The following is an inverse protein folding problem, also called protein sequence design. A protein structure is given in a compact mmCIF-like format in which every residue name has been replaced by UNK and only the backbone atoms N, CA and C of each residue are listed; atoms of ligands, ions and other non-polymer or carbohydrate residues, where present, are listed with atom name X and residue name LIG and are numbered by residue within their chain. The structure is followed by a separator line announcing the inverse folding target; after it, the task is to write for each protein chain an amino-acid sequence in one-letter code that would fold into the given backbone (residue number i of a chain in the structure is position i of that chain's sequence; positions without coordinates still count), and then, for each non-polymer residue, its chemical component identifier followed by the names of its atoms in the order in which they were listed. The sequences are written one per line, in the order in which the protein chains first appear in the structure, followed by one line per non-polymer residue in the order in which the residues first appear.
data_IF_344587384652
#
_entry.id   IF_344587384652
#
_cell.length_a   1.000
_cell.length_b   1.000
_cell.length_c   1.000
_cell.angle_alpha   90.00
_cell.angle_beta   90.00
_cell.angle_gamma   90.00
#
_symmetry.space_group_name_H-M   'P 1'
#
loop_
_entity.id
_entity.type
_entity.pdbx_description
1 polymer ?
#
# COMPACT_ATOMS: atom_id res chain seq x y z
N UNK A 1 2.16 -3.93 -2.55
CA UNK A 1 2.31 -4.34 -4.03
C UNK A 1 1.04 -2.99 -4.47
N UNK A 2 0.75 -2.74 -5.49
CA UNK A 2 -0.51 -1.98 -5.63
C UNK A 2 -1.66 -3.12 -5.97
N UNK A 3 -2.61 -2.70 -6.06
CA UNK A 3 -4.12 -3.54 -6.38
C UNK A 3 -5.01 -2.26 -6.74
N UNK A 4 -6.21 -2.79 -8.00
CA UNK A 4 -7.45 -2.26 -8.08
C UNK A 4 -8.46 -2.04 -7.27
N UNK A 5 -8.26 -2.54 -5.67
CA UNK A 5 -8.95 -2.39 -4.43
C UNK A 5 -9.10 -1.04 -4.01
N UNK A 6 -9.79 -0.42 -4.02
CA UNK A 6 -10.11 0.97 -3.58
C UNK A 6 -10.87 0.98 -1.78
N UNK A 7 -10.58 1.88 -0.66
CA UNK A 7 -11.08 2.08 0.71
C UNK A 7 -12.66 2.21 0.06
N UNK A 8 -13.47 2.49 1.43
CA UNK A 8 -14.80 2.83 1.46
C UNK A 8 -14.79 4.58 1.50
N UNK A 9 -15.68 5.00 0.48
CA UNK A 9 -15.88 6.92 0.72
C UNK A 9 -15.98 7.24 1.87
N UNK A 10 -15.09 8.09 1.89
CA UNK A 10 -15.06 8.85 3.35
C UNK A 10 -13.56 8.06 4.42
N UNK A 11 -13.15 7.04 3.93
CA UNK A 11 -12.34 6.25 4.87
C UNK A 11 -10.71 7.15 5.02
N UNK A 12 -10.18 7.31 5.67
CA UNK A 12 -8.78 7.65 6.49
C UNK A 12 -7.97 6.37 6.72
N UNK A 13 -7.09 6.40 6.30
CA UNK A 13 -5.75 5.47 6.69
C UNK A 13 -4.21 6.07 7.20
N UNK A 14 -3.54 5.62 8.21
CA UNK A 14 -2.34 6.01 8.87
C UNK A 14 -2.14 5.00 8.99
N UNK A 15 -0.83 4.85 8.03
CA UNK A 15 0.40 3.60 8.11
C UNK A 15 1.69 3.85 8.47
N UNK A 16 2.12 2.73 9.56
CA UNK A 16 3.18 2.67 9.58
C UNK A 16 4.44 1.94 8.92
N UNK A 17 5.50 1.67 8.56
CA UNK A 17 6.23 0.47 8.38
C UNK A 17 8.11 0.90 8.07
N UNK A 18 8.38 -0.37 8.50
CA UNK A 18 9.97 0.06 8.75
C UNK A 18 10.02 -1.42 7.85
N UNK A 19 10.74 -0.89 6.43
CA UNK A 19 11.14 -1.20 5.53
C UNK A 19 12.89 -1.40 4.85
N UNK A 20 13.57 -1.95 6.11
CA UNK A 20 15.10 -1.78 5.94
C UNK A 20 15.10 -1.35 4.21
N UNK A 21 15.95 0.08 4.18
CA UNK A 21 16.42 0.80 5.18
C UNK A 21 15.69 1.86 5.35
N UNK A 22 14.53 1.66 5.03
CA UNK A 22 13.45 2.84 5.20
C UNK A 22 12.26 2.72 6.50
N UNK A 23 12.15 4.08 7.22
CA UNK A 23 10.87 4.04 7.66
C UNK A 23 9.77 4.87 6.95
N UNK A 24 8.45 4.27 6.72
CA UNK A 24 7.96 5.09 6.03
C UNK A 24 6.34 5.04 7.03
N UNK A 25 5.94 6.63 6.73
CA UNK A 25 4.48 7.30 7.11
C UNK A 25 3.77 7.13 6.13
N UNK A 26 2.32 6.73 6.46
CA UNK A 26 1.53 7.06 5.42
C UNK A 26 0.02 7.26 5.66
N UNK A 27 -0.39 8.42 4.68
CA UNK A 27 -2.10 9.12 5.70
C UNK A 27 -2.50 8.39 4.03
N UNK A 28 -3.38 7.71 3.86
CA UNK A 28 -4.50 7.42 2.96
C UNK A 28 -5.95 8.15 3.62
N UNK A 29 -6.61 8.92 2.15
CA UNK A 29 -7.80 9.39 1.91
C UNK A 29 -8.45 8.82 0.80
N UNK A 30 -9.64 7.99 1.28
CA UNK A 30 -10.99 7.85 -0.03
C UNK A 30 -11.78 9.17 -0.20
N UNK A 31 -11.57 10.26 -0.83
CA UNK A 31 -12.44 11.14 -0.77
C UNK A 31 -13.89 10.67 -1.48
N UNK A 32 -13.52 10.33 -2.86
CA UNK A 32 -15.10 9.80 -3.47
C UNK A 32 -14.38 7.86 -3.67
N UNK A 33 -15.39 7.04 -4.18
CA UNK A 33 -15.08 5.61 -4.37
C UNK A 33 -14.27 5.37 -5.45
N UNK A 34 -14.18 6.23 -6.08
CA UNK A 34 -13.11 6.13 -7.08
C UNK A 34 -11.88 6.56 -7.38
N UNK A 35 -11.45 7.68 -6.24
CA UNK A 35 -10.02 8.17 -5.94
C UNK A 35 -9.90 7.68 -4.74
N UNK A 36 -8.56 7.59 -4.52
CA UNK A 36 -7.64 7.24 -3.29
C UNK A 36 -6.32 8.36 -3.18
N UNK A 37 -6.38 9.18 -2.68
CA UNK A 37 -5.16 10.58 -3.10
C UNK A 37 -4.21 9.88 -1.19
N UNK A 38 -3.48 9.48 -1.16
CA UNK A 38 -2.33 9.26 -0.19
C UNK A 38 -0.87 10.20 -0.35
N UNK A 39 -0.55 10.37 1.06
CA UNK A 39 0.81 11.11 1.28
C UNK A 39 1.66 9.86 1.52
N UNK A 40 3.13 9.73 1.52
CA UNK A 40 4.27 9.35 1.67
C UNK A 40 5.32 9.81 2.56
N UNK A 41 5.78 9.81 3.82
CA UNK A 41 6.56 10.17 4.23
C UNK A 41 7.46 9.26 4.47
N UNK A 42 9.10 9.53 4.04
CA UNK A 42 10.02 8.14 4.11
C UNK A 42 11.11 8.29 4.69
N UNK A 43 11.29 8.16 5.63
CA UNK A 43 13.09 8.23 6.42
C UNK A 43 14.11 7.58 6.17
N UNK A 44 15.41 7.79 5.45
CA UNK A 44 16.53 7.07 4.89
C UNK A 44 17.33 6.50 5.65
N UNK A 45 17.46 5.68 6.78
CA UNK A 45 18.26 5.64 8.01
C UNK A 45 19.79 5.38 7.70
N UNK A 46 19.85 5.86 8.28
CA UNK A 46 21.77 6.09 8.41
C UNK A 46 22.36 7.04 7.00
N UNK A 47 21.43 7.81 6.39
CA UNK A 47 21.89 8.88 5.15
C UNK A 47 21.96 10.35 6.12
N UNK A 48 22.84 10.80 6.44
CA UNK A 48 22.35 12.10 7.05
C UNK A 48 21.84 13.46 6.29
N UNK A 49 21.06 13.90 6.49
CA UNK A 49 20.26 15.33 5.61
C UNK A 49 22.11 16.08 5.56
N UNK A 50 21.74 16.83 3.95
CA UNK A 50 22.71 17.43 3.82
C UNK A 50 22.70 18.99 4.67
N UNK A 51 21.85 19.51 4.99
CA UNK A 51 21.00 20.72 5.52
C UNK A 51 20.99 20.56 6.84
N UNK A 52 20.52 19.80 7.48
CA UNK A 52 20.43 19.65 9.02
C UNK A 52 21.04 18.94 9.85
N UNK A 53 22.04 17.90 9.20
CA UNK A 53 23.08 16.81 9.84
C UNK A 53 24.35 17.80 10.22
N UNK A 54 24.29 18.91 9.97
CA UNK A 54 25.55 19.87 10.30
C UNK A 54 25.05 20.28 11.66
N UNK A 55 23.90 19.96 12.15
CA UNK A 55 23.12 20.42 13.50
C UNK A 55 22.58 19.57 14.60
N UNK A 56 23.17 18.41 13.97
CA UNK A 56 23.10 16.99 15.07
C UNK A 56 21.55 16.67 14.53
N UNK A 57 20.89 16.68 13.24
CA UNK A 57 19.56 16.45 13.10
C UNK A 57 19.80 15.92 12.04
N UNK A 58 19.12 14.49 12.30
CA UNK A 58 18.28 13.44 11.48
C UNK A 58 18.35 12.98 10.50
N UNK A 59 18.23 11.87 9.77
CA UNK A 59 18.03 11.11 8.47
C UNK A 59 17.52 11.98 7.57
N UNK A 60 17.98 11.74 6.52
CA UNK A 60 17.54 12.25 5.18
C UNK A 60 15.62 11.88 5.29
N UNK A 61 14.78 12.90 4.32
CA UNK A 61 13.57 12.31 4.38
C UNK A 61 12.96 12.91 2.97
N UNK A 62 12.00 12.10 2.65
CA UNK A 62 11.48 12.36 1.49
C UNK A 62 10.03 12.18 1.46
N UNK A 63 9.34 13.50 0.91
CA UNK A 63 7.65 13.46 0.97
C UNK A 63 7.32 13.23 -0.97
N UNK A 64 6.39 12.64 -0.49
CA UNK A 64 5.41 12.72 -1.97
C UNK A 64 3.88 12.48 -1.65
N UNK A 65 3.30 13.03 -2.88
CA UNK A 65 1.78 12.47 -2.31
C UNK A 65 1.84 11.34 -3.96
N UNK A 66 0.48 10.73 -3.50
CA UNK A 66 0.16 9.60 -4.32
C UNK A 66 -1.05 9.78 -5.20
N UNK A 67 -1.67 9.44 -6.04
CA UNK A 67 -3.05 9.16 -6.37
C UNK A 67 -3.44 7.74 -7.03
N UNK A 68 -4.24 7.11 -6.80
CA UNK A 68 -4.63 6.00 -7.45
C UNK A 68 -6.62 6.67 -7.71
N UNK A 69 -6.67 5.79 -9.37
CA UNK A 69 -7.76 5.88 -9.73
C UNK A 69 -8.68 4.49 -10.06
N UNK A 70 -9.77 4.17 -9.24
CA UNK A 70 -10.77 3.06 -9.88
C UNK A 70 -11.27 3.59 -11.27
N UNK A 71 -10.94 2.97 -12.47
CA UNK A 71 -11.79 2.65 -13.44
C UNK A 71 -12.69 1.49 -13.39
N UNK A 72 -12.82 0.87 -12.82
CA UNK A 72 -13.90 -0.10 -12.36
C UNK A 72 -13.36 -1.09 -10.87
N UNK A 73 -14.57 -1.09 -9.92
CA UNK A 73 -14.25 -1.79 -9.15
C UNK A 73 -14.77 -3.48 -8.64
N UNK A 74 -14.02 -4.03 -8.29
CA UNK A 74 -14.61 -5.68 -8.42
C UNK A 74 -15.87 -5.77 -7.85
N UNK A 75 -16.10 -4.98 -6.67
CA UNK A 75 -17.47 -4.78 -5.91
C UNK A 75 -18.45 -4.47 -7.00
N UNK A 76 -18.33 -4.05 -7.65
CA UNK A 76 -19.53 -3.12 -8.48
C UNK A 76 -19.88 -4.38 -9.68
N UNK A 77 -19.06 -5.52 -9.73
CA UNK A 77 -19.73 -6.99 -10.80
C UNK A 77 -20.11 -7.96 -9.31
N UNK A 78 -20.09 -7.24 -8.60
CA UNK A 78 -20.15 -8.76 -7.18
C UNK A 78 -18.86 -9.51 -7.27
N UNK A 79 -17.69 -9.41 -7.66
CA UNK A 79 -16.40 -10.12 -7.78
C UNK A 79 -16.56 -10.93 -9.00
N UNK A 80 -17.56 -10.89 -9.55
CA UNK A 80 -17.43 -11.64 -11.14
C UNK A 80 -16.59 -11.24 -11.81
N UNK A 81 -16.49 -9.84 -12.10
CA UNK A 81 -15.23 -9.02 -12.89
C UNK A 81 -14.36 -8.53 -12.09
N UNK A 82 -12.62 -8.49 -12.92
CA UNK A 82 -11.94 -7.96 -12.10
C UNK A 82 -11.91 -6.17 -12.32
N UNK A 83 -11.52 -6.04 -11.19
CA UNK A 83 -11.34 -4.05 -11.30
C UNK A 83 -10.21 -3.70 -11.68
N UNK A 84 -10.17 -2.42 -12.03
CA UNK A 84 -8.92 -2.05 -13.20
C UNK A 84 -9.09 -0.56 -12.39
N UNK A 85 -7.88 -0.11 -11.81
CA UNK A 85 -7.22 0.92 -11.64
C UNK A 85 -5.56 0.87 -12.06
N UNK A 86 -5.43 2.15 -12.39
CA UNK A 86 -4.85 3.47 -12.29
C UNK A 86 -3.93 4.49 -11.33
N UNK A 87 -2.56 4.33 -11.30
CA UNK A 87 -2.14 5.11 -10.25
C UNK A 87 -0.62 5.96 -10.73
N UNK A 88 -0.74 6.70 -10.43
CA UNK A 88 0.87 7.73 -9.93
C UNK A 88 1.18 7.69 -8.36
N UNK A 89 2.51 7.31 -8.24
CA UNK A 89 3.03 7.51 -6.94
C UNK A 89 4.41 8.55 -7.15
N UNK A 90 3.89 9.34 -6.07
CA UNK A 90 5.13 10.25 -6.13
C UNK A 90 5.54 11.34 -7.16
N UNK A 91 4.00 11.56 -7.14
CA UNK A 91 3.79 12.80 -8.38
C UNK A 91 4.00 14.22 -8.34
N UNK A 92 3.83 14.41 -6.94
CA UNK A 92 4.02 15.98 -6.04
C UNK A 92 5.00 15.40 -4.71
N UNK A 93 5.78 16.16 -4.94
CA UNK A 93 7.24 15.68 -3.66
C UNK A 93 8.63 15.99 -4.82
N UNK A 94 9.57 15.33 -4.00
CA UNK A 94 10.67 14.98 -4.74
C UNK A 94 10.67 14.10 -5.73
N UNK A 95 10.08 13.54 -5.85
CA UNK A 95 10.10 12.44 -7.61
C UNK A 95 11.00 11.55 -7.07
N UNK A 96 11.75 10.99 -5.87
CA UNK A 96 12.35 10.15 -5.68
C UNK A 96 12.23 8.64 -5.50
N UNK A 97 10.13 8.13 -5.78
CA UNK A 97 10.18 7.22 -5.55
C UNK A 97 8.89 7.30 -6.39
N UNK A 98 8.67 8.30 -7.67
CA UNK A 98 8.28 8.17 -8.83
C UNK A 98 7.72 6.67 -9.53
N UNK A 99 6.74 6.60 -9.86
CA UNK A 99 6.10 5.55 -10.71
C UNK A 99 4.45 5.51 -11.42
N UNK A 100 4.58 4.95 -12.19
CA UNK A 100 2.87 4.87 -13.07
C UNK A 100 2.68 3.28 -13.14
N UNK A 101 1.43 3.39 -13.23
CA UNK A 101 1.08 1.86 -13.18
C UNK A 101 -0.51 1.49 -13.55
N UNK A 102 -0.92 0.44 -14.16
CA UNK A 102 -1.86 0.05 -14.49
C UNK A 102 -1.60 -1.54 -13.84
N UNK A 103 -3.12 -1.75 -12.50
CA UNK A 103 -3.73 -3.24 -12.08
C UNK A 103 -4.48 -3.69 -12.40
N UNK A 104 -4.60 -4.55 -12.63
CA UNK A 104 -6.20 -5.35 -12.76
C UNK A 104 -5.77 -6.39 -11.36
N UNK A 105 -7.26 -6.21 -10.84
CA UNK A 105 -6.98 -7.07 -9.17
C UNK A 105 -8.96 -8.37 -9.69
N UNK A 106 -8.34 -9.46 -9.38
CA UNK A 106 -9.46 -10.25 -9.05
C UNK A 106 -9.84 -11.00 -8.03
N UNK A 107 -11.02 -11.01 -7.36
CA UNK A 107 -11.09 -11.34 -5.93
C UNK A 107 -11.88 -12.41 -6.31
N UNK A 108 -11.82 -13.57 -5.64
CA UNK A 108 -12.40 -14.75 -5.67
C UNK A 108 -13.06 -15.53 -4.33
N UNK A 109 -14.43 -14.64 -3.68
CA UNK A 109 -14.51 -14.66 -2.62
C UNK A 109 -14.70 -16.39 -2.05
N UNK A 110 -15.47 -17.01 -2.66
CA UNK A 110 -15.37 -18.67 -2.27
C UNK A 110 -14.13 -19.44 -2.04
N UNK A 111 -13.29 -18.93 -2.27
CA UNK A 111 -11.56 -19.26 -1.72
C UNK A 111 -10.78 -18.13 -1.06
N UNK A 112 -11.16 -17.23 -0.99
CA UNK A 112 -10.62 -16.16 0.06
C UNK A 112 -9.42 -16.19 -0.54
N UNK A 113 -9.32 -15.96 -1.63
CA UNK A 113 -8.08 -15.66 -2.63
C UNK A 113 -8.17 -13.83 -3.24
N UNK A 114 -7.30 -13.61 -3.30
CA UNK A 114 -6.81 -12.35 -4.41
C UNK A 114 -5.79 -12.52 -5.25
N UNK A 115 -5.88 -11.99 -6.69
CA UNK A 115 -4.93 -12.26 -7.70
C UNK A 115 -4.72 -10.44 -8.09
N UNK A 116 -3.56 -10.43 -8.09
CA UNK A 116 -3.49 -8.76 -8.65
C UNK A 116 -2.25 -9.21 -9.87
N UNK A 117 -2.17 -8.42 -10.77
CA UNK A 117 -1.27 -8.34 -11.98
C UNK A 117 -1.32 -6.82 -12.37
N UNK A 118 -0.13 -6.53 -12.76
CA UNK A 118 -0.05 -4.77 -13.51
C UNK A 118 1.11 -4.77 -13.72
N UNK A 119 1.35 -3.67 -14.62
CA UNK A 119 2.44 -3.25 -15.52
C UNK A 119 3.00 -1.41 -14.91
N UNK A 120 3.96 -1.29 -14.72
CA UNK A 120 4.46 -0.10 -14.30
C UNK A 120 5.59 0.45 -15.20
N UNK A 121 6.02 1.81 -14.77
CA UNK A 121 7.10 2.56 -15.15
C UNK A 121 7.54 3.17 -14.23
N UNK A 122 9.18 3.49 -14.35
CA UNK A 122 9.65 4.41 -13.27
C UNK A 122 10.52 3.21 -12.26
N UNK A 123 9.83 3.67 -11.05
CA UNK A 123 10.38 2.76 -9.78
C UNK A 123 9.25 1.55 -9.76
N UNK A 124 8.43 1.38 -10.67
CA UNK A 124 7.43 0.13 -10.61
C UNK A 124 7.98 -0.54 -12.23
N UNK A 125 8.70 -1.12 -12.53
CA UNK A 125 9.43 -1.61 -13.77
C UNK A 125 9.01 -2.72 -14.07
N UNK A 126 7.98 -2.45 -15.33
CA UNK A 126 7.55 -3.78 -15.90
C UNK A 126 6.24 -4.24 -15.38
N UNK A 127 6.29 -5.42 -15.50
CA UNK A 127 5.13 -6.46 -14.68
C UNK A 127 5.67 -7.07 -13.75
N UNK A 128 4.51 -6.77 -12.47
CA UNK A 128 3.91 -6.85 -10.84
C UNK A 128 3.30 -8.16 -10.82
N UNK A 129 3.16 -8.48 -9.81
CA UNK A 129 1.86 -9.14 -9.29
C UNK A 129 2.01 -9.50 -8.01
N UNK A 130 0.90 -10.19 -7.93
CA UNK A 130 0.74 -10.34 -6.00
C UNK A 130 -0.46 -11.29 -5.51
N UNK A 131 -0.54 -12.48 -4.78
CA UNK A 131 -1.06 -12.71 -4.21
C UNK A 131 -1.97 -13.20 -2.77
N UNK A 132 -2.89 -12.86 -2.40
CA UNK A 132 -3.20 -12.75 -0.79
C UNK A 132 -4.85 -13.47 -0.51
N UNK A 133 -3.94 -14.88 0.22
CA UNK A 133 -4.80 -16.00 0.47
C UNK A 133 -5.48 -15.99 2.07
N UNK A 134 -6.76 -16.04 2.01
CA UNK A 134 -7.26 -16.36 3.31
C UNK A 134 -7.65 -17.24 3.81
N UNK A 135 -6.92 -18.50 4.36
CA UNK A 135 -7.60 -20.05 3.83
C UNK A 135 -8.42 -20.26 4.79
N UNK A 136 -8.69 -19.59 5.85
CA UNK A 136 -9.36 -19.46 7.06
C UNK A 136 -10.90 -18.46 7.26
N UNK A 137 -10.94 -17.85 5.93
CA UNK A 137 -11.65 -17.06 6.16
C UNK A 137 -13.43 -17.44 6.52
N UNK A 138 -13.36 -18.64 6.22
CA UNK A 138 -14.97 -19.55 6.79
C UNK A 138 -15.36 -19.75 7.55
N UNK A 139 -14.04 -20.01 8.68
CA UNK A 139 -14.20 -20.16 10.03
C UNK A 139 -14.16 -19.82 11.22
N UNK A 140 -15.23 -20.36 12.00
CA UNK A 140 -16.11 -19.33 12.93
C UNK A 140 -15.37 -18.70 14.37
N UNK A 141 -13.76 -19.23 14.07
CA UNK A 141 -12.86 -18.40 14.98
C UNK A 141 -12.49 -17.07 14.58
N UNK A 142 -12.91 -16.17 15.34
CA UNK A 142 -12.94 -14.77 14.50
C UNK A 142 -11.20 -14.15 14.33
N UNK A 143 -10.14 -15.12 15.65
CA UNK A 143 -9.02 -14.78 15.24
C UNK A 143 -7.79 -15.49 13.65
N UNK A 144 -8.62 -16.73 13.49
CA UNK A 144 -8.81 -17.64 12.42
C UNK A 144 -8.43 -16.74 11.09
N UNK A 145 -10.02 -16.12 11.25
CA UNK A 145 -10.75 -15.44 9.24
C UNK A 145 -9.74 -14.27 9.27
N UNK A 146 -9.14 -13.93 10.32
CA UNK A 146 -8.36 -12.78 10.21
C UNK A 146 -7.15 -12.54 9.52
N UNK A 147 -7.19 -13.81 9.28
CA UNK A 147 -5.51 -14.38 8.95
C UNK A 147 -5.19 -14.33 7.31
N UNK A 148 -4.17 -13.88 6.84
CA UNK A 148 -3.76 -13.77 5.27
C UNK A 148 -2.82 -13.91 4.88
N UNK A 149 -1.69 -15.03 3.93
CA UNK A 149 -0.79 -14.98 3.36
C UNK A 149 -0.62 -14.26 2.28
N UNK A 150 0.70 -13.56 1.91
CA UNK A 150 1.08 -12.94 0.79
C UNK A 150 1.39 -13.09 0.37
N UNK A 151 1.80 -13.02 -1.25
CA UNK A 151 2.60 -13.70 -2.15
C UNK A 151 3.39 -12.22 -3.20
N UNK A 152 4.34 -11.40 -3.20
CA UNK A 152 4.73 -10.60 -4.14
C UNK A 152 5.54 -11.03 -5.08
N UNK A 153 5.29 -10.47 -6.57
CA UNK A 153 6.37 -10.08 -7.06
C UNK A 153 6.89 -8.59 -7.42
N UNK A 154 8.17 -8.18 -6.77
CA UNK A 154 8.27 -6.97 -6.86
C UNK A 154 9.27 -6.80 -8.33
N UNK A 155 8.63 -5.89 -8.98
CA UNK A 155 9.32 -5.70 -10.18
C UNK A 155 10.26 -4.07 -9.76
N UNK A 156 10.62 -3.78 -8.74
CA UNK A 156 11.39 -2.64 -8.57
C UNK A 156 12.50 -3.21 -8.88
N UNK A 157 13.46 -2.37 -9.96
CA UNK A 157 15.17 -2.59 -10.16
C UNK A 157 16.29 -2.17 -9.12
N UNK A 158 16.19 -2.22 -7.65
CA UNK A 158 16.68 -1.69 -6.57
C UNK A 158 18.11 -1.53 -7.23
N UNK A 159 19.10 -2.26 -7.90
CA UNK A 159 20.48 -2.05 -8.61
C UNK A 159 20.54 -0.74 -9.43
N UNK A 160 19.47 -0.15 -9.52
CA UNK A 160 19.23 0.95 -10.41
C UNK A 160 19.62 2.05 -9.06
N UNK A 161 20.29 2.63 -9.41
CA UNK A 161 20.54 4.17 -8.24
C UNK A 161 19.93 5.34 -8.71
N UNK A 162 19.26 4.84 -9.98
CA UNK A 162 18.54 6.48 -10.61
C UNK A 162 17.42 6.54 -9.80
N UNK A 163 16.31 4.92 -9.32
CA UNK A 163 15.13 4.08 -9.28
C UNK A 163 15.15 3.63 -7.38
N UNK A 164 16.68 3.44 -7.43
CA UNK A 164 16.54 3.05 -5.92
C UNK A 164 17.48 4.55 -5.10
N UNK A 165 17.22 5.53 -4.04
CA UNK A 165 17.97 6.23 -3.77
C UNK A 165 18.86 6.38 -2.59
N UNK A 166 18.41 5.19 -1.54
CA UNK A 166 19.13 4.65 -0.37
C UNK A 166 20.56 3.83 -1.19
N UNK A 167 21.61 4.02 -0.68
CA UNK A 167 23.06 3.18 -0.65
C UNK A 167 22.59 2.02 -0.14
N UNK A 168 22.29 1.63 1.19
CA UNK A 168 21.99 0.27 1.41
C UNK A 168 20.56 -0.20 0.76
N UNK A 169 20.31 0.48 -0.27
CA UNK A 169 18.46 -0.22 -0.71
C UNK A 169 19.22 -1.49 -2.08
N UNK A 170 19.79 -1.15 -2.83
CA UNK A 170 20.38 -1.81 -3.72
C UNK A 170 20.46 -3.35 -3.54
N UNK A 171 20.78 -3.84 -2.85
CA UNK A 171 20.97 -5.45 -2.38
C UNK A 171 19.24 -6.03 -2.74
N UNK A 172 19.34 -6.92 -3.36
CA UNK A 172 17.99 -7.55 -3.71
C UNK A 172 18.71 -9.39 -4.20
N UNK A 173 18.32 -9.94 -3.17
CA UNK A 173 18.59 -12.30 -3.44
C UNK A 173 17.23 -12.45 -4.83
N UNK A 174 15.99 -12.02 -4.21
CA UNK A 174 14.82 -12.16 -4.91
C UNK A 174 13.86 -11.19 -5.58
N UNK A 175 13.07 -11.23 -6.52
CA UNK A 175 12.07 -10.66 -6.79
C UNK A 175 10.90 -10.72 -6.01
N UNK A 176 10.98 -12.06 -5.11
CA UNK A 176 9.73 -12.47 -4.58
C UNK A 176 9.99 -12.01 -2.87
N UNK A 177 8.52 -11.63 -2.42
CA UNK A 177 8.13 -11.51 -1.46
C UNK A 177 7.35 -12.01 -0.89
N UNK A 178 7.54 -12.45 1.17
CA UNK A 178 6.48 -13.45 1.01
C UNK A 178 5.82 -12.63 2.29
N UNK A 179 4.76 -12.80 3.04
CA UNK A 179 4.52 -12.18 3.98
C UNK A 179 3.29 -12.88 4.88
N UNK A 180 3.24 -12.71 5.75
CA UNK A 180 1.95 -12.91 6.44
C UNK A 180 0.73 -11.55 7.12
N UNK A 181 -0.03 -11.12 6.75
CA UNK A 181 -0.99 -9.87 7.00
C UNK A 181 -2.02 -10.61 8.21
N UNK A 182 -2.27 -9.50 9.32
CA UNK A 182 -3.63 -9.92 10.31
C UNK A 182 -4.13 -9.12 10.47
N UNK A 183 -5.47 -9.03 10.22
CA UNK A 183 -6.46 -7.58 10.56
C UNK A 183 -7.34 -7.65 11.91
N UNK A 184 -6.98 -6.68 13.07
CA UNK A 184 -7.36 -7.03 14.24
C UNK A 184 -8.45 -6.10 13.99
N UNK A 185 -9.85 -6.07 14.92
CA UNK A 185 -11.26 -5.19 15.06
C UNK A 185 -11.47 -4.87 13.28
N UNK A 186 -11.22 -5.71 12.39
CA UNK A 186 -11.98 -4.94 11.17
C UNK A 186 -11.07 -3.56 10.97
N UNK A 187 -10.06 -2.83 11.23
CA UNK A 187 -9.54 -1.78 11.58
C UNK A 187 -8.51 -1.57 11.30
N UNK A 188 -7.37 -2.51 12.09
CA UNK A 188 -5.87 -2.55 12.26
C UNK A 188 -5.49 -3.85 11.23
N UNK A 189 -4.73 -3.47 10.83
CA UNK A 189 -3.51 -4.35 10.19
C UNK A 189 -2.51 -4.31 10.74
N UNK A 190 -1.67 -5.68 10.15
CA UNK A 190 -0.28 -5.77 10.83
C UNK A 190 0.22 -6.93 9.89
N UNK A 191 1.25 -6.64 9.50
CA UNK A 191 2.17 -7.52 8.54
C UNK A 191 3.45 -7.36 9.01
N UNK A 192 3.60 -9.18 8.51
CA UNK A 192 5.25 -8.95 8.78
C UNK A 192 5.82 -9.83 7.49
N UNK A 193 6.86 -9.44 6.86
CA UNK A 193 7.04 -10.04 5.21
C UNK A 193 8.74 -10.34 5.29
N UNK A 194 8.95 -11.34 4.57
CA UNK A 194 10.70 -11.15 3.99
C UNK A 194 10.45 -10.79 2.52
N UNK A 195 11.55 -9.85 2.92
CA UNK A 195 10.92 -9.09 1.40
C UNK A 195 12.47 -9.26 0.47
N UNK A 196 12.94 -8.91 -0.46
CA UNK A 196 14.37 -9.05 -1.31
C UNK A 196 15.25 -10.26 -1.06
N UNK A 197 14.31 -11.26 -1.01
CA UNK A 197 15.12 -12.41 0.14
C UNK A 197 16.52 -12.30 1.28
N UNK A 198 16.04 -10.65 1.47
CA UNK A 198 17.23 -10.57 2.63
C UNK A 198 16.60 -9.95 3.76
N UNK A 199 15.86 -9.15 3.66
CA UNK A 199 15.45 -8.26 4.80
C UNK A 199 13.94 -8.49 5.43
N UNK A 200 13.60 -8.29 6.86
CA UNK A 200 12.53 -8.39 7.37
C UNK A 200 11.68 -7.36 7.24
N UNK A 201 10.27 -6.68 6.97
CA UNK A 201 9.60 -5.88 7.08
C UNK A 201 8.84 -6.19 7.79
N UNK A 202 7.82 -4.92 8.43
CA UNK A 202 6.97 -4.53 9.17
C UNK A 202 6.00 -3.80 9.02
N UNK A 203 4.62 -3.81 9.03
CA UNK A 203 3.67 -2.71 8.82
C UNK A 203 2.75 -2.93 10.00
N UNK A 204 2.01 -1.63 10.02
CA UNK A 204 1.15 -1.10 10.95
C UNK A 204 0.15 0.18 10.17
N UNK A 205 -1.39 -0.59 10.12
CA UNK A 205 -2.00 0.26 9.41
C UNK A 205 -3.45 0.18 10.07
N UNK A 206 -3.46 1.58 9.77
CA UNK A 206 -5.49 1.59 10.56
C UNK A 206 -6.42 1.96 9.89
N UNK A 207 -7.51 2.18 9.91
CA UNK A 207 -8.65 2.90 8.31
C UNK A 207 -9.86 3.39 9.36
N UNK A 208 -10.04 4.23 9.12
CA UNK A 208 -11.33 4.43 9.91
C UNK A 208 -12.33 5.14 8.84
N UNK A 209 -13.90 5.09 8.61
CA UNK A 209 -14.41 5.44 7.58
C UNK A 209 -15.26 6.46 8.33
N UNK A 210 -14.96 8.03 8.18
CA UNK A 210 -15.57 8.67 8.92
C UNK A 210 -16.91 8.93 7.93
N UNK A 211 -17.15 8.79 6.95
CA UNK A 211 -18.09 9.08 5.92
C UNK A 211 -19.42 8.05 6.26
N UNK A 212 -19.29 6.53 7.10
CA UNK A 212 -19.96 5.63 7.18
C UNK A 212 -20.63 5.60 8.88
N UNK A 213 -19.73 6.58 9.87
CA UNK A 213 -19.87 5.95 11.05
C UNK A 213 -20.69 8.01 12.24
N UNK A 214 -21.94 7.65 12.68
CA UNK A 214 -21.81 8.68 13.71
C UNK A 214 -20.47 8.86 14.36
N UNK A 215 -19.98 9.31 14.03
CA UNK A 215 -18.53 9.05 14.42
C UNK A 215 -18.19 10.63 15.12
N UNK A 216 -16.57 10.86 14.59
CA UNK A 216 -15.92 12.00 15.05
C UNK A 216 -16.56 13.28 14.28
N UNK A 217 -16.91 12.93 12.72
CA UNK A 217 -17.72 13.97 11.81
C UNK A 217 -18.96 13.72 11.50
N UNK A 218 -20.11 14.26 12.31
CA UNK A 218 -21.45 13.81 11.87
C UNK A 218 -21.50 14.06 10.40
N UNK A 219 -22.15 13.72 9.61
CA UNK A 219 -22.51 13.78 8.18
C UNK A 219 -23.63 14.37 8.56
N UNK A 220 -23.48 16.17 8.22
CA UNK A 220 -24.66 17.07 7.82
C UNK A 220 -25.45 15.82 6.82
N UNK A 221 -27.03 15.93 6.82
CA UNK A 221 -27.80 15.37 6.07
C UNK A 221 -28.03 16.88 5.07
N UNK A 222 -28.16 16.06 3.89
CA UNK A 222 -28.01 17.20 2.72
C UNK A 222 -30.13 17.62 2.96
N UNK A 223 -30.13 18.98 2.70
CA UNK A 223 -31.13 19.35 2.70
C UNK A 223 -31.87 18.45 1.77
N UNK A 224 -33.40 18.31 2.42
CA UNK A 224 -34.16 17.92 1.49
C UNK A 224 -34.29 18.75 0.28
N UNK A 225 -34.30 18.36 -1.04
CA UNK A 225 -35.04 19.19 -2.08
C UNK A 225 -36.54 19.65 -1.17
#
# INVERSE_FOLDING_TARGET
MPSARMGQEGEMGLGYGWIRPYIHYNLRVQPFRFHEVSGAYRIFKGVPDPVLSPYGYGDYTDKGANLKLALFSPEESRYQLPGLAIGLEDFIGTSSFQAYYGVVTQILPRYGLEVSIGYGKKRIHRWFGGISWMPFWQQQNMYLQSLAFVGEYDAIPYQNSNLEKHPKGHYQKTPWNVGVKYRLCNRVDLSLSWIKGNALAFSLSSFYPFGTTKGFLPKLHDPLP
#
